data_IF_595939148780
#
_entry.id   IF_595939148780
#
_cell.length_a   1.000
_cell.length_b   1.000
_cell.length_c   1.000
_cell.angle_alpha   90.00
_cell.angle_beta   90.00
_cell.angle_gamma   90.00
#
_symmetry.space_group_name_H-M   'P 1'
#
loop_
_entity.id
_entity.type
_entity.pdbx_description
1 polymer ?
#
# COMPACT_ATOMS: atom_id res chain seq x y z
N UNK A 1 3.34 28.96 8.90
CA UNK A 1 2.50 27.65 9.86
C UNK A 1 2.73 26.71 8.34
N UNK A 2 3.60 25.85 8.55
CA UNK A 2 3.85 24.44 7.52
C UNK A 2 2.51 23.58 7.22
N UNK A 3 2.41 23.50 5.64
CA UNK A 3 1.09 22.85 5.65
C UNK A 3 1.62 22.22 4.93
N UNK A 4 1.36 20.64 5.39
CA UNK A 4 2.14 19.14 4.78
C UNK A 4 1.11 18.90 3.68
N UNK A 5 -0.39 18.72 3.67
CA UNK A 5 -0.83 18.87 2.48
C UNK A 5 -1.10 19.92 1.60
N UNK A 6 -0.76 20.71 1.65
CA UNK A 6 -0.33 22.02 0.30
C UNK A 6 0.67 21.84 -0.57
N UNK A 7 1.76 21.54 0.64
CA UNK A 7 3.35 21.25 0.34
C UNK A 7 3.23 19.79 -0.76
N UNK A 8 2.27 18.50 -0.34
CA UNK A 8 2.21 17.69 -1.11
C UNK A 8 1.88 17.77 -2.51
N UNK A 9 0.58 18.72 -2.64
CA UNK A 9 -0.04 18.90 -4.15
C UNK A 9 0.86 19.86 -4.33
N UNK A 10 2.03 20.76 -3.69
CA UNK A 10 2.41 21.70 -4.71
C UNK A 10 3.99 21.28 -5.31
N UNK A 11 4.33 20.55 -3.93
CA UNK A 11 5.94 20.51 -4.75
C UNK A 11 6.55 18.93 -5.23
N UNK A 12 4.89 17.63 -4.59
CA UNK A 12 5.55 16.47 -5.30
C UNK A 12 4.43 15.76 -5.63
N UNK A 13 3.02 16.08 -5.47
CA UNK A 13 2.45 15.62 -7.05
C UNK A 13 1.67 16.69 -8.06
N UNK A 14 2.74 17.96 -7.74
CA UNK A 14 2.08 19.11 -8.80
C UNK A 14 0.83 19.77 -9.51
N UNK A 15 -0.55 19.03 -8.26
CA UNK A 15 -1.88 19.85 -8.68
C UNK A 15 -2.75 20.20 -7.57
N UNK A 16 -3.61 20.90 -8.01
CA UNK A 16 -4.37 21.61 -6.76
C UNK A 16 -5.60 20.37 -6.83
N UNK A 17 -5.42 19.32 -5.76
CA UNK A 17 -6.80 18.93 -5.68
C UNK A 17 -6.59 17.64 -6.14
N UNK A 18 -7.70 16.48 -5.61
CA UNK A 18 -7.00 15.02 -6.60
C UNK A 18 -7.63 14.98 -7.42
N UNK A 19 -6.89 13.94 -8.64
CA UNK A 19 -7.17 13.88 -10.17
C UNK A 19 -8.33 13.01 -10.50
N UNK A 20 -8.79 12.42 -9.08
CA UNK A 20 -9.99 11.49 -9.17
C UNK A 20 -11.24 12.14 -8.70
N UNK A 21 -11.01 12.84 -8.59
CA UNK A 21 -12.17 13.94 -7.94
C UNK A 21 -13.41 13.91 -9.47
N UNK A 22 -13.22 14.37 -10.64
CA UNK A 22 -14.03 14.27 -11.88
C UNK A 22 -14.76 12.80 -12.04
N UNK A 23 -14.21 11.58 -11.67
CA UNK A 23 -14.28 10.28 -11.51
C UNK A 23 -15.56 9.61 -10.47
N UNK A 24 -15.22 9.99 -9.30
CA UNK A 24 -16.37 10.37 -8.03
C UNK A 24 -17.02 10.88 -8.52
N UNK A 25 -17.14 11.94 -9.26
CA UNK A 25 -18.45 12.97 -9.34
C UNK A 25 -19.11 12.11 -10.39
N UNK A 26 -18.74 11.75 -11.45
CA UNK A 26 -19.16 10.86 -12.51
C UNK A 26 -20.02 9.42 -12.14
N UNK A 27 -19.44 8.93 -11.15
CA UNK A 27 -19.82 7.79 -10.79
C UNK A 27 -21.08 7.67 -9.43
N UNK A 28 -20.81 8.90 -9.16
CA UNK A 28 -21.85 9.46 -7.64
C UNK A 28 -22.39 8.55 -7.20
N UNK A 29 -23.53 8.21 -8.05
CA UNK A 29 -24.51 7.72 -8.32
C UNK A 29 -24.34 5.93 -7.61
N UNK A 30 -23.89 4.99 -8.26
CA UNK A 30 -22.93 3.84 -8.75
C UNK A 30 -22.14 3.35 -6.92
N UNK A 31 -21.67 4.57 -6.83
CA UNK A 31 -20.94 4.55 -5.62
C UNK A 31 -21.80 4.99 -4.34
N UNK A 32 -22.66 5.44 -4.36
CA UNK A 32 -23.56 5.30 -2.94
C UNK A 32 -24.44 3.82 -3.16
N UNK A 33 -24.82 3.28 -4.22
CA UNK A 33 -25.64 2.14 -4.65
C UNK A 33 -24.69 1.19 -3.98
N UNK A 34 -23.92 1.26 -3.80
CA UNK A 34 -22.54 -0.09 -3.21
C UNK A 34 -22.14 0.19 -1.99
N UNK A 35 -22.23 1.47 -1.88
CA UNK A 35 -21.80 1.43 -0.14
C UNK A 35 -22.58 1.98 1.19
N UNK A 36 -23.59 2.62 0.35
CA UNK A 36 -24.95 2.91 0.95
C UNK A 36 -25.89 1.55 2.09
N UNK A 37 -25.74 1.87 3.79
CA UNK A 37 -26.17 0.63 4.18
C UNK A 37 -25.55 -0.67 4.23
N UNK A 38 -24.32 -0.48 4.05
CA UNK A 38 -23.53 -1.76 3.78
C UNK A 38 -22.66 -2.35 4.93
N UNK A 39 -21.92 -3.40 5.13
CA UNK A 39 -21.30 -3.41 6.38
C UNK A 39 -19.73 -4.06 5.47
N UNK A 40 -18.83 -2.92 6.48
CA UNK A 40 -17.41 -2.83 5.61
C UNK A 40 -16.76 -3.30 6.39
N UNK A 41 -15.57 -4.68 6.10
CA UNK A 41 -14.63 -4.54 7.23
C UNK A 41 -13.64 -4.31 6.41
N UNK A 42 -12.50 -3.24 6.92
CA UNK A 42 -11.05 -2.83 6.53
C UNK A 42 -10.30 -3.89 7.14
N UNK A 43 -9.15 -4.37 6.93
CA UNK A 43 -7.53 -4.98 7.56
C UNK A 43 -7.05 -4.05 6.66
N UNK A 44 -5.70 -3.75 8.28
CA UNK A 44 -5.19 -3.11 7.96
C UNK A 44 -5.44 -1.41 7.52
N UNK A 45 -6.59 -1.04 8.36
CA UNK A 45 -6.77 0.37 8.30
C UNK A 45 -6.33 1.52 9.21
N UNK A 46 -5.60 1.10 10.05
CA UNK A 46 -4.86 1.97 10.68
C UNK A 46 -3.94 2.73 9.93
N UNK A 47 -2.97 1.55 8.99
CA UNK A 47 -1.98 2.12 7.94
C UNK A 47 -2.81 3.51 6.68
N UNK A 48 -1.53 3.75 6.21
CA UNK A 48 -1.87 5.52 5.50
C UNK A 48 -2.84 4.96 4.49
N UNK A 49 -2.86 4.03 3.58
CA UNK A 49 -3.59 3.63 2.50
C UNK A 49 -5.51 2.77 3.32
N UNK A 50 -5.20 2.34 4.17
CA UNK A 50 -6.72 1.65 5.20
C UNK A 50 -7.39 2.80 5.25
N UNK A 51 -6.49 3.43 6.30
CA UNK A 51 -7.14 5.40 7.04
C UNK A 51 -7.77 5.60 5.90
N UNK A 52 -7.04 6.30 4.33
CA UNK A 52 -7.07 6.70 3.54
C UNK A 52 -8.65 6.32 2.47
N UNK A 53 -8.72 5.02 2.31
CA UNK A 53 -9.67 4.38 2.00
C UNK A 53 -10.79 4.65 2.83
N UNK A 54 -10.63 4.53 4.29
CA UNK A 54 -11.94 4.48 5.07
C UNK A 54 -13.04 6.04 5.05
N UNK A 55 -11.71 6.93 5.18
CA UNK A 55 -11.99 8.51 4.67
C UNK A 55 -12.85 8.49 3.25
N UNK A 56 -12.43 8.05 2.18
CA UNK A 56 -13.34 8.21 0.98
C UNK A 56 -14.58 7.44 0.71
N UNK A 57 -14.66 6.28 2.04
CA UNK A 57 -15.89 5.78 2.07
C UNK A 57 -16.77 6.06 3.01
N UNK A 58 -16.16 6.41 4.06
CA UNK A 58 -17.43 7.26 4.96
C UNK A 58 -18.33 8.52 4.59
N UNK A 59 -18.12 9.13 3.38
CA UNK A 59 -19.35 10.32 2.82
C UNK A 59 -20.59 9.71 2.03
N UNK A 60 -20.60 8.20 1.60
CA UNK A 60 -21.36 7.39 1.34
C UNK A 60 -21.91 6.70 2.01
N UNK A 61 -21.62 6.90 3.42
CA UNK A 61 -22.37 6.43 4.79
C UNK A 61 -22.72 4.71 4.81
N UNK A 62 -21.60 3.90 4.63
CA UNK A 62 -21.93 2.50 5.36
C UNK A 62 -22.87 2.64 6.55
N UNK A 63 -23.40 1.24 7.10
CA UNK A 63 -23.96 0.96 7.96
C UNK A 63 -23.22 0.00 9.14
N UNK A 64 -22.31 -0.09 8.51
CA UNK A 64 -21.09 -0.56 9.74
C UNK A 64 -20.19 -0.42 9.12
N UNK A 65 -18.98 -0.06 9.70
CA UNK A 65 -17.38 0.00 9.56
C UNK A 65 -16.69 -0.97 11.02
N UNK A 66 -15.92 -2.10 10.45
CA UNK A 66 -15.26 -2.93 11.04
C UNK A 66 -13.86 -2.42 10.74
N UNK A 67 -12.68 -2.25 11.42
CA UNK A 67 -11.83 -1.91 11.49
C UNK A 67 -10.55 -2.59 11.83
N UNK A 68 -10.03 -3.48 11.41
CA UNK A 68 -8.66 -4.64 11.82
C UNK A 68 -7.48 -4.17 11.79
N UNK A 69 -6.45 -3.74 12.82
CA UNK A 69 -4.88 -3.77 12.54
C UNK A 69 -4.56 -4.33 13.57
N UNK A 70 -3.06 -4.37 13.93
CA UNK A 70 -2.29 -5.08 14.74
C UNK A 70 -1.49 -3.55 15.61
N UNK A 71 -1.77 -2.43 14.90
CA UNK A 71 -1.18 -1.03 15.87
C UNK A 71 -2.05 -0.28 17.00
N UNK A 72 -2.74 -1.06 17.85
CA UNK A 72 -3.56 -0.24 18.85
C UNK A 72 -3.78 1.40 18.57
N UNK A 73 -2.13 1.72 19.06
CA UNK A 73 -2.15 3.14 18.62
C UNK A 73 -2.97 3.68 17.55
N UNK A 74 -2.21 3.13 16.54
CA UNK A 74 -2.69 3.87 15.42
C UNK A 74 -4.30 3.88 14.90
N UNK A 75 -4.96 2.63 15.62
CA UNK A 75 -6.12 2.35 15.99
C UNK A 75 -6.71 3.38 16.22
N UNK A 76 -6.84 3.83 17.50
CA UNK A 76 -7.21 5.02 18.67
C UNK A 76 -6.70 6.28 17.96
N UNK A 77 -5.86 6.53 17.56
CA UNK A 77 -5.70 8.01 16.90
C UNK A 77 -6.57 7.99 15.28
N UNK A 78 -6.86 6.79 14.56
CA UNK A 78 -7.71 7.08 13.89
C UNK A 78 -9.08 7.25 13.90
N UNK A 79 -9.64 6.50 14.97
CA UNK A 79 -10.78 6.69 16.04
C UNK A 79 -10.94 8.40 16.19
N UNK A 80 -9.95 9.03 16.99
CA UNK A 80 -9.96 10.20 17.05
C UNK A 80 -10.39 11.16 16.34
N UNK A 81 -9.63 10.69 15.01
CA UNK A 81 -9.39 11.84 14.44
C UNK A 81 -10.44 11.57 13.08
N UNK A 82 -11.22 10.36 13.44
CA UNK A 82 -12.37 10.53 12.68
C UNK A 82 -13.75 11.09 13.30
N UNK A 83 -13.84 10.82 14.68
CA UNK A 83 -14.39 11.66 15.40
C UNK A 83 -14.59 13.33 15.81
N UNK A 84 -13.05 13.53 15.56
CA UNK A 84 -12.80 15.21 15.66
C UNK A 84 -13.17 15.94 13.92
N UNK A 85 -12.79 14.91 12.98
CA UNK A 85 -13.04 15.56 12.06
C UNK A 85 -14.21 16.50 11.79
N UNK A 86 -14.31 17.86 10.81
CA UNK A 86 -15.07 18.55 10.74
C UNK A 86 -16.80 17.99 9.96
N UNK A 87 -15.96 17.33 8.70
CA UNK A 87 -16.29 16.95 7.39
C UNK A 87 -17.05 15.23 7.86
N UNK A 88 -16.34 14.66 8.34
CA UNK A 88 -16.33 12.78 8.66
C UNK A 88 -16.75 12.52 9.98
N UNK A 89 -17.15 13.54 10.93
CA UNK A 89 -17.64 12.72 12.33
C UNK A 89 -19.26 12.50 12.48
N UNK A 90 -19.75 13.02 10.98
CA UNK A 90 -21.33 12.94 10.93
C UNK A 90 -21.17 11.68 10.22
N UNK A 91 -20.67 11.17 9.83
CA UNK A 91 -20.25 9.99 8.59
C UNK A 91 -20.04 9.06 8.97
N UNK A 92 -19.47 8.61 10.16
CA UNK A 92 -19.07 7.47 11.13
C UNK A 92 -20.12 6.62 11.41
N UNK A 93 -20.08 5.43 11.06
CA UNK A 93 -21.47 4.81 10.97
C UNK A 93 -21.90 4.44 13.10
N UNK A 94 -22.76 4.46 13.63
CA UNK A 94 -23.14 4.09 15.02
C UNK A 94 -22.50 2.55 15.23
N UNK A 95 -22.35 1.46 14.27
CA UNK A 95 -21.09 0.50 14.51
C UNK A 95 -20.08 0.38 14.08
N UNK A 96 -19.36 1.47 14.41
CA UNK A 96 -17.61 1.69 14.32
C UNK A 96 -17.24 0.75 15.53
N UNK A 97 -16.52 -0.32 14.65
CA UNK A 97 -15.71 -1.50 15.58
C UNK A 97 -14.56 -1.62 15.32
N UNK A 98 -13.18 -0.88 15.94
CA UNK A 98 -11.91 -0.93 15.90
C UNK A 98 -11.41 -2.14 16.59
N UNK A 99 -10.27 -3.37 16.00
CA UNK A 99 -10.13 -3.90 16.93
C UNK A 99 -8.59 -4.05 16.75
N UNK A 100 -7.68 -4.81 18.05
CA UNK A 100 -6.57 -4.37 17.77
C UNK A 100 -5.87 -6.12 17.67
N UNK A 101 -6.37 -6.58 16.41
CA UNK A 101 -6.04 -8.09 16.37
C UNK A 101 -5.39 -8.56 15.24
N UNK A 102 -4.61 -9.29 15.04
CA UNK A 102 -3.74 -9.97 13.46
C UNK A 102 -5.16 -10.70 12.66
N UNK A 103 -5.12 -10.34 11.47
CA UNK A 103 -6.45 -10.75 10.68
C UNK A 103 -6.38 -12.50 10.26
N UNK A 104 -4.65 -13.15 10.59
CA UNK A 104 -4.55 -14.45 10.39
C UNK A 104 -4.95 -15.44 11.96
N UNK A 105 -5.24 -14.29 12.98
CA UNK A 105 -5.43 -14.90 14.41
C UNK A 105 -6.80 -15.97 14.29
N UNK A 106 -7.01 -16.78 15.66
CA UNK A 106 -8.08 -17.74 15.80
C UNK A 106 -8.90 -16.37 16.19
N UNK A 107 -8.48 -15.74 16.58
CA UNK A 107 -10.00 -14.39 17.32
C UNK A 107 -10.24 -13.88 16.31
N UNK A 108 -9.86 -13.27 15.20
CA UNK A 108 -10.09 -12.70 14.07
C UNK A 108 -11.06 -14.12 13.16
N UNK A 109 -10.61 -14.86 12.86
CA UNK A 109 -11.59 -15.95 12.66
C UNK A 109 -12.86 -16.43 13.41
N UNK A 110 -13.04 -16.17 14.84
CA UNK A 110 -13.98 -16.14 15.27
C UNK A 110 -15.01 -15.30 15.38
N UNK A 111 -14.53 -13.99 15.28
CA UNK A 111 -15.18 -12.34 15.08
C UNK A 111 -15.83 -12.79 13.69
N UNK A 112 -15.38 -13.13 12.95
CA UNK A 112 -15.68 -12.72 10.69
C UNK A 112 -17.14 -14.09 11.03
N UNK A 113 -16.85 -15.08 11.92
CA UNK A 113 -17.41 -16.11 11.54
C UNK A 113 -19.10 -15.78 12.66
N UNK A 114 -18.61 -15.25 13.49
CA UNK A 114 -19.96 -14.72 14.29
C UNK A 114 -20.59 -13.54 13.62
N UNK A 115 -20.02 -12.67 13.02
CA UNK A 115 -20.28 -11.56 12.67
C UNK A 115 -21.78 -11.55 11.55
N UNK A 116 -22.92 -10.88 11.92
CA UNK A 116 -23.28 -10.55 10.51
C UNK A 116 -23.83 -9.66 10.37
N UNK A 117 -24.17 -9.72 9.10
CA UNK A 117 -24.07 -8.72 8.05
C UNK A 117 -25.46 -7.76 8.69
N UNK A 118 -25.97 -6.33 8.18
CA UNK A 118 -26.81 -5.28 8.69
C UNK A 118 -28.31 -6.57 8.23
N UNK A 119 -28.47 -7.01 7.42
CA UNK A 119 -29.74 -7.86 7.16
C UNK A 119 -29.73 -9.19 8.13
N UNK A 120 -28.84 -8.77 9.22
CA UNK A 120 -29.19 -10.02 10.17
C UNK A 120 -28.98 -11.80 9.69
N UNK A 121 -28.76 -12.07 8.34
CA UNK A 121 -29.22 -13.50 8.02
C UNK A 121 -27.88 -13.86 7.63
N UNK A 122 -26.98 -12.78 6.90
CA UNK A 122 -25.96 -13.72 6.19
C UNK A 122 -24.89 -13.23 7.30
N UNK A 123 -23.75 -14.36 7.19
CA UNK A 123 -22.62 -14.28 7.83
C UNK A 123 -21.43 -13.25 7.18
N UNK A 124 -20.56 -13.25 7.85
CA UNK A 124 -20.06 -11.89 6.93
C UNK A 124 -19.91 -10.42 6.89
N UNK A 125 -19.44 -10.23 6.04
CA UNK A 125 -19.21 -8.61 5.51
C UNK A 125 -19.34 -8.52 3.95
N UNK A 126 -20.38 -6.86 4.08
CA UNK A 126 -20.68 -7.62 2.45
C UNK A 126 -19.70 -6.65 1.49
N UNK A 127 -18.41 -6.14 1.91
CA UNK A 127 -17.51 -5.39 1.71
C UNK A 127 -15.94 -5.67 2.50
N UNK A 128 -15.13 -6.29 1.52
CA UNK A 128 -14.08 -6.69 2.33
C UNK A 128 -12.96 -5.85 1.62
N UNK A 129 -12.01 -5.10 2.42
CA UNK A 129 -10.58 -4.39 2.27
C UNK A 129 -9.71 -4.99 2.66
N UNK A 130 -8.43 -5.80 2.25
CA UNK A 130 -6.85 -5.40 2.46
C UNK A 130 -6.31 -4.87 2.32
N UNK A 131 -5.81 -4.09 3.32
CA UNK A 131 -4.25 -3.37 3.26
C UNK A 131 -3.10 -3.64 3.68
N UNK A 132 -3.46 -5.08 4.79
CA UNK A 132 -2.12 -5.21 5.55
C UNK A 132 -1.34 -5.61 4.82
N UNK A 133 0.11 -5.61 4.66
CA UNK A 133 1.47 -5.44 3.81
C UNK A 133 2.45 -5.39 4.28
N UNK A 134 3.50 -6.33 4.28
CA UNK A 134 4.75 -5.72 4.52
C UNK A 134 5.21 -5.03 3.18
N UNK A 135 5.63 -3.87 2.86
CA UNK A 135 5.52 -3.59 1.62
C UNK A 135 6.94 -2.88 1.41
N UNK A 136 8.06 -3.39 2.12
CA UNK A 136 9.47 -2.30 2.10
C UNK A 136 10.04 -3.15 1.31
N UNK A 137 11.28 -3.03 0.71
CA UNK A 137 12.70 -4.03 0.15
C UNK A 137 13.44 -4.60 1.10
N UNK A 138 13.29 -3.72 2.41
CA UNK A 138 14.15 -4.08 3.67
C UNK A 138 13.75 -5.09 4.21
N UNK A 139 12.62 -5.92 4.07
CA UNK A 139 11.93 -6.55 4.39
C UNK A 139 12.74 -8.18 3.88
N UNK A 140 13.81 -8.06 2.72
CA UNK A 140 14.34 -9.00 2.37
C UNK A 140 16.04 -9.30 2.51
N UNK A 141 16.09 -8.76 3.58
CA UNK A 141 17.45 -9.02 4.24
C UNK A 141 18.16 -10.38 4.76
N UNK A 142 17.31 -10.86 4.96
CA UNK A 142 17.71 -12.68 5.71
C UNK A 142 16.13 -13.46 5.41
N UNK A 143 16.59 -14.96 5.57
CA UNK A 143 15.50 -15.69 5.79
C UNK A 143 14.35 -15.68 6.82
N UNK A 144 14.38 -14.82 7.68
CA UNK A 144 13.42 -14.63 8.53
C UNK A 144 12.55 -13.50 7.78
N UNK A 145 13.09 -12.35 7.74
CA UNK A 145 12.42 -11.20 7.28
C UNK A 145 11.72 -11.76 5.67
N UNK A 146 12.23 -12.62 4.99
CA UNK A 146 11.36 -13.07 3.55
C UNK A 146 10.36 -14.34 4.38
N UNK A 147 10.28 -14.93 5.24
CA UNK A 147 9.36 -15.31 5.87
C UNK A 147 7.94 -14.89 6.20
N UNK A 148 8.63 -13.81 7.35
CA UNK A 148 8.01 -12.90 7.47
C UNK A 148 7.20 -12.07 6.63
N UNK A 149 7.70 -11.91 5.50
CA UNK A 149 7.03 -10.77 4.32
C UNK A 149 5.92 -11.65 3.69
N UNK A 150 6.37 -12.59 3.02
CA UNK A 150 5.98 -14.10 2.72
C UNK A 150 4.72 -14.56 3.35
N UNK A 151 4.80 -14.50 4.52
CA UNK A 151 3.53 -15.23 5.57
C UNK A 151 2.38 -13.73 5.35
N UNK A 152 2.72 -13.19 5.20
CA UNK A 152 2.25 -11.95 5.71
C UNK A 152 1.16 -11.30 3.96
N UNK A 153 2.25 -11.17 3.60
CA UNK A 153 1.16 -10.86 2.13
C UNK A 153 0.67 -11.83 1.47
N UNK A 154 0.98 -13.01 1.36
CA UNK A 154 0.53 -14.37 0.80
C UNK A 154 -0.29 -15.50 1.41
N UNK A 155 0.66 -16.10 2.50
CA UNK A 155 0.55 -17.28 3.31
C UNK A 155 -0.88 -16.94 4.05
N UNK A 156 -0.78 -16.11 5.07
CA UNK A 156 -1.94 -15.46 5.86
C UNK A 156 -3.27 -15.10 4.86
N UNK A 157 -3.08 -14.32 3.65
CA UNK A 157 -3.97 -13.52 2.91
C UNK A 157 -4.83 -14.91 2.26
N UNK A 158 -4.09 -16.07 2.12
CA UNK A 158 -5.06 -17.45 1.87
C UNK A 158 -5.88 -17.93 2.87
N UNK A 159 -5.61 -17.51 3.63
CA UNK A 159 -6.47 -18.59 5.37
C UNK A 159 -7.64 -17.08 5.27
N UNK A 160 -7.25 -16.06 4.98
CA UNK A 160 -8.88 -15.23 4.31
C UNK A 160 -9.54 -15.53 3.65
N UNK A 161 -8.73 -15.54 2.38
CA UNK A 161 -10.04 -15.91 1.26
C UNK A 161 -10.16 -17.25 1.12
N UNK A 162 -10.29 -18.34 2.20
CA UNK A 162 -10.68 -19.07 2.52
C UNK A 162 -12.08 -19.34 3.32
N UNK A 163 -11.82 -18.69 4.29
CA UNK A 163 -13.04 -18.01 5.03
C UNK A 163 -13.89 -16.98 4.33
N UNK A 164 -13.21 -16.19 3.60
CA UNK A 164 -14.32 -15.66 2.72
C UNK A 164 -14.83 -16.25 2.13
N UNK A 165 -14.35 -17.52 1.00
CA UNK A 165 -15.02 -18.44 0.17
C UNK A 165 -16.43 -19.31 0.92
N UNK A 166 -15.84 -19.56 2.68
CA UNK A 166 -17.26 -19.76 2.92
C UNK A 166 -18.24 -18.53 3.66
N UNK A 167 -18.39 -17.60 3.15
CA UNK A 167 -19.19 -16.56 3.43
C UNK A 167 -18.67 -15.12 2.77
N UNK A 168 -19.04 -15.59 1.61
CA UNK A 168 -18.54 -14.50 -0.16
C UNK A 168 -19.39 -13.57 0.46
N UNK A 169 -18.64 -12.29 0.19
CA UNK A 169 -18.52 -10.87 0.34
C UNK A 169 -19.44 -10.45 -1.20
N UNK A 170 -19.86 -9.27 -1.27
CA UNK A 170 -20.37 -8.94 -2.52
C UNK A 170 -19.22 -8.37 -3.02
N UNK A 171 -18.14 -7.70 -2.79
CA UNK A 171 -16.08 -7.41 -3.06
C UNK A 171 -15.57 -7.60 -1.92
N UNK A 172 -14.40 -8.07 -2.70
CA UNK A 172 -13.35 -7.99 -2.31
C UNK A 172 -12.49 -7.36 -2.79
N UNK A 173 -11.23 -6.84 -2.40
CA UNK A 173 -10.30 -5.81 -2.24
C UNK A 173 -9.19 -5.98 -1.68
N UNK A 174 -7.80 -5.87 -2.41
CA UNK A 174 -6.66 -5.95 -1.31
C UNK A 174 -6.21 -4.81 -2.97
N UNK A 175 -4.78 -4.08 -2.04
CA UNK A 175 -4.14 -3.75 -2.37
C UNK A 175 -2.63 -4.16 -3.34
N UNK A 176 -2.39 -3.85 -4.30
CA UNK A 176 -1.13 -4.13 -4.78
C UNK A 176 0.22 -2.60 -5.07
N UNK A 177 0.47 -3.45 -6.27
CA UNK A 177 1.85 -2.04 -6.70
C UNK A 177 2.12 -2.32 -7.89
N UNK A 178 2.84 -1.03 -8.16
CA UNK A 178 3.45 -1.08 -9.31
C UNK A 178 4.62 -1.81 -9.50
N UNK A 179 5.11 -2.39 -8.47
CA UNK A 179 6.49 -3.39 -8.41
C UNK A 179 5.96 -4.62 -8.67
N UNK A 180 4.88 -5.34 -8.72
CA UNK A 180 3.98 -6.39 -9.02
C UNK A 180 4.36 -6.70 -10.59
N UNK A 181 3.99 -5.75 -11.34
CA UNK A 181 4.07 -5.86 -12.74
C UNK A 181 4.79 -6.50 -13.45
N UNK A 182 5.95 -5.99 -13.03
CA UNK A 182 7.61 -7.01 -13.36
C UNK A 182 8.57 -6.63 -12.25
N UNK A 183 8.27 -7.57 -11.37
CA UNK A 183 8.91 -7.74 -9.90
C UNK A 183 10.74 -7.84 -10.34
N UNK A 184 11.39 -7.42 -9.46
CA UNK A 184 12.29 -7.52 -9.54
C UNK A 184 13.22 -7.62 -8.35
N UNK A 185 12.05 -8.22 -6.99
CA UNK A 185 12.53 -8.23 -5.66
C UNK A 185 11.39 -9.00 -5.31
N UNK A 186 11.69 -9.91 -3.79
CA UNK A 186 10.97 -10.64 -3.54
C UNK A 186 9.82 -9.99 -2.84
N UNK A 187 9.74 -8.82 -2.59
CA UNK A 187 8.60 -7.69 -2.55
C UNK A 187 7.56 -7.99 -3.15
N UNK A 188 8.25 -7.26 -4.58
CA UNK A 188 7.26 -7.49 -5.74
C UNK A 188 6.86 -8.56 -6.28
N UNK A 189 7.72 -9.18 -6.10
CA UNK A 189 7.25 -11.07 -6.83
C UNK A 189 6.06 -11.57 -5.44
N UNK A 190 6.36 -11.16 -4.26
CA UNK A 190 5.00 -11.54 -3.18
C UNK A 190 3.39 -10.98 -3.81
N UNK A 191 3.83 -9.89 -3.96
CA UNK A 191 2.34 -8.89 -4.55
C UNK A 191 2.07 -9.26 -5.76
N UNK A 192 2.89 -9.92 -6.76
CA UNK A 192 2.13 -10.60 -8.31
C UNK A 192 1.64 -11.70 -8.05
N UNK A 193 2.42 -12.41 -6.84
CA UNK A 193 1.56 -14.15 -6.87
C UNK A 193 0.43 -13.67 -5.67
N UNK A 194 0.21 -12.71 -4.57
CA UNK A 194 -0.63 -12.33 -3.98
C UNK A 194 -2.16 -12.12 -5.46
N UNK A 195 -1.96 -11.34 -6.34
CA UNK A 195 -2.64 -10.93 -7.36
C UNK A 195 -3.13 -12.36 -8.05
N UNK A 196 -2.08 -13.50 -8.10
CA UNK A 196 -2.74 -14.71 -8.63
C UNK A 196 -3.39 -15.48 -7.74
N UNK A 197 -3.17 -15.45 -6.42
CA UNK A 197 -3.96 -15.99 -5.50
C UNK A 197 -4.90 -15.24 -5.28
N UNK A 198 -5.56 -13.81 -5.46
CA UNK A 198 -7.06 -13.64 -4.87
C UNK A 198 -7.89 -13.72 -6.03
N UNK A 199 -7.18 -13.78 -7.37
CA UNK A 199 -7.71 -14.35 -8.76
C UNK A 199 -7.97 -15.84 -9.01
N UNK A 200 -7.55 -16.45 -8.14
CA UNK A 200 -7.92 -17.92 -8.05
C UNK A 200 -9.28 -17.81 -7.49
N UNK A 201 -9.85 -17.33 -6.28
CA UNK A 201 -11.08 -17.11 -5.57
C UNK A 201 -12.16 -16.59 -6.38
N UNK A 202 -11.66 -16.10 -7.57
CA UNK A 202 -12.82 -14.96 -8.38
C UNK A 202 -14.25 -15.46 -8.82
N UNK A 203 -13.99 -17.26 -8.93
CA UNK A 203 -15.33 -17.32 -9.14
C UNK A 203 -16.36 -18.03 -7.58
N UNK A 204 -15.58 -17.69 -6.73
CA UNK A 204 -16.49 -17.76 -5.64
C UNK A 204 -16.51 -16.34 -4.81
N UNK A 205 -16.27 -15.11 -5.03
CA UNK A 205 -17.06 -14.22 -5.08
C UNK A 205 -16.51 -12.88 -5.92
N UNK A 206 -16.57 -12.09 -6.07
CA UNK A 206 -15.57 -10.62 -6.96
C UNK A 206 -15.04 -10.03 -6.44
N UNK A 207 -13.06 -10.38 -6.77
CA UNK A 207 -12.40 -9.56 -6.91
C UNK A 207 -11.71 -9.09 -7.29
N UNK A 208 -11.19 -8.21 -6.68
CA UNK A 208 -10.46 -6.66 -7.52
C UNK A 208 -9.28 -6.28 -6.71
N UNK A 209 -8.18 -5.27 -7.31
CA UNK A 209 -6.82 -4.37 -6.64
C UNK A 209 -6.86 -3.50 -7.76
N UNK A 210 -5.73 -2.94 -6.81
CA UNK A 210 -5.38 -1.59 -7.98
C UNK A 210 -3.82 -1.63 -7.70
N UNK A 211 -2.63 -1.41 -8.39
CA UNK A 211 -1.16 -1.30 -8.59
C UNK A 211 -1.01 0.16 -7.92
N UNK A 212 -0.57 0.12 -7.37
CA UNK A 212 0.04 1.61 -7.01
C UNK A 212 0.98 2.82 -7.21
N UNK A 213 1.51 4.35 -7.37
CA UNK A 213 2.35 4.75 -7.34
C UNK A 213 2.71 4.84 -5.61
N UNK A 214 3.99 5.04 -5.51
CA UNK A 214 4.24 5.53 -3.87
C UNK A 214 3.42 6.59 -3.79
N UNK A 215 2.61 6.52 -2.45
CA UNK A 215 1.62 7.43 -1.31
C UNK A 215 2.97 8.53 -0.72
N UNK A 216 2.69 9.41 -1.06
CA UNK A 216 3.78 10.54 -0.55
C UNK A 216 3.03 10.60 0.80
N UNK A 217 4.84 10.75 1.63
CA UNK A 217 4.48 10.94 3.22
C UNK A 217 3.74 9.74 4.06
N UNK A 218 3.59 8.35 3.05
CA UNK A 218 2.41 7.14 3.72
C UNK A 218 3.60 6.91 5.08
N UNK A 219 3.21 6.19 5.83
CA UNK A 219 3.85 5.82 6.70
C UNK A 219 5.04 5.02 6.60
N UNK A 220 6.28 4.98 7.05
CA UNK A 220 7.59 4.63 6.87
C UNK A 220 8.19 4.48 5.64
N UNK A 221 7.88 5.30 4.88
CA UNK A 221 8.65 5.98 3.36
C UNK A 221 9.33 7.06 3.90
N UNK A 222 10.34 7.12 2.88
CA UNK A 222 11.50 7.86 2.74
C UNK A 222 11.06 9.48 2.91
N UNK A 223 10.21 10.19 1.94
CA UNK A 223 9.50 11.56 3.02
C UNK A 223 9.14 11.38 3.98
N UNK A 224 8.47 10.52 4.39
CA UNK A 224 7.50 10.80 6.30
C UNK A 224 8.97 10.69 7.29
N UNK A 225 10.08 10.00 6.76
CA UNK A 225 11.47 10.15 7.15
C UNK A 225 11.94 11.16 7.43
N UNK A 226 11.47 12.03 6.38
CA UNK A 226 12.46 13.81 6.33
C UNK A 226 12.04 14.39 7.72
N UNK A 227 10.38 14.17 7.34
CA UNK A 227 10.29 15.11 8.75
C UNK A 227 10.08 14.37 10.48
N UNK A 228 10.50 13.15 10.45
CA UNK A 228 10.74 12.60 11.50
C UNK A 228 12.53 12.83 12.30
N UNK A 229 13.00 12.99 10.70
CA UNK A 229 14.64 13.41 11.24
C UNK A 229 14.91 15.13 11.70
N UNK A 230 13.77 15.64 10.37
CA UNK A 230 14.10 17.29 11.01
C UNK A 230 13.74 17.60 12.45
N UNK A 231 12.53 16.93 12.94
CA UNK A 231 12.14 16.99 14.49
C UNK A 231 13.05 16.83 15.34
N UNK A 232 14.16 15.61 14.61
CA UNK A 232 14.94 14.64 15.83
C UNK A 232 16.20 15.68 15.75
N UNK A 233 16.34 16.63 14.61
CA UNK A 233 17.69 17.52 14.23
C UNK A 233 18.71 16.63 13.93
N UNK A 234 18.67 15.55 13.15
CA UNK A 234 19.20 14.60 12.26
C UNK A 234 19.35 14.82 10.65
N UNK A 235 20.41 14.90 10.40
CA UNK A 235 20.65 14.94 8.69
C UNK A 235 19.82 14.60 7.58
N UNK A 236 19.07 14.92 6.68
CA UNK A 236 18.76 14.51 5.90
C UNK A 236 19.82 13.39 4.52
N UNK A 237 19.25 12.44 4.23
CA UNK A 237 19.78 11.62 3.07
C UNK A 237 18.72 11.23 2.36
N UNK A 238 19.16 11.02 0.74
CA UNK A 238 18.27 10.71 -0.26
C UNK A 238 19.28 10.13 -1.29
N UNK A 239 18.32 9.56 -2.69
CA UNK A 239 19.06 8.86 -3.53
C UNK A 239 18.29 10.22 -4.77
N UNK A 240 19.37 10.30 -5.56
CA UNK A 240 19.58 11.18 -6.41
C UNK A 240 19.26 11.12 -7.91
N UNK A 241 18.99 9.82 -8.04
CA UNK A 241 18.77 9.04 -9.39
C UNK A 241 17.54 8.46 -9.10
N UNK A 242 17.02 8.28 -8.22
CA UNK A 242 15.51 7.25 -8.39
C UNK A 242 14.31 8.10 -9.11
N UNK A 243 13.70 8.22 -9.78
CA UNK A 243 12.52 8.44 -10.08
C UNK A 243 11.19 7.74 -9.57
N UNK A 244 10.19 8.71 -8.98
CA UNK A 244 9.16 7.84 -8.80
C UNK A 244 7.50 8.48 -8.89
N UNK A 245 6.24 7.74 -9.42
CA UNK A 245 5.35 8.64 -8.92
C UNK A 245 4.58 8.48 -7.90
N UNK A 246 3.98 9.65 -7.38
CA UNK A 246 3.30 10.08 -6.24
C UNK A 246 1.91 10.34 -6.72
N UNK A 247 1.39 9.72 -5.15
CA UNK A 247 -0.12 9.89 -5.21
C UNK A 247 -0.19 10.55 -3.88
N UNK A 248 -1.64 11.43 -3.59
CA UNK A 248 -1.58 11.84 -1.91
C UNK A 248 -2.10 11.21 -1.42
N UNK A 249 -2.48 11.14 0.01
CA UNK A 249 -2.76 10.18 1.00
C UNK A 249 -4.28 10.10 0.82
N UNK A 250 -5.16 11.36 0.15
CA UNK A 250 -6.50 11.48 -0.34
C UNK A 250 -6.66 10.49 -1.55
N UNK A 251 -6.18 10.80 -2.28
CA UNK A 251 -6.05 10.08 -3.74
C UNK A 251 -5.89 8.72 -3.54
N UNK A 252 -4.81 8.03 -2.84
CA UNK A 252 -4.42 6.53 -2.39
C UNK A 252 -5.96 5.92 -1.92
N UNK A 253 -7.18 6.79 -1.30
CA UNK A 253 -7.89 6.19 -0.71
C UNK A 253 -9.09 6.06 -1.45
N UNK A 254 -9.02 7.32 -2.70
CA UNK A 254 -9.80 7.03 -3.75
C UNK A 254 -9.89 6.51 -4.86
N UNK A 255 -8.26 5.86 -5.26
CA UNK A 255 -8.53 4.73 -6.27
C UNK A 255 -8.59 3.46 -5.69
N UNK A 256 -8.43 3.34 -3.62
CA UNK A 256 -8.91 1.89 -3.63
C UNK A 256 -10.54 1.81 -3.52
N UNK A 257 -11.63 3.39 -3.09
CA UNK A 257 -12.82 2.99 -3.52
C UNK A 257 -13.62 3.06 -4.74
N UNK A 258 -12.72 3.94 -5.76
CA UNK A 258 -13.28 3.10 -7.23
C UNK A 258 -13.15 1.85 -7.40
N UNK A 259 -11.85 1.34 -7.24
CA UNK A 259 -11.48 0.32 -7.63
C UNK A 259 -12.18 -1.08 -7.35
N UNK A 260 -12.36 -1.06 -5.87
CA UNK A 260 -13.69 -1.67 -5.05
C UNK A 260 -14.75 -1.69 -5.72
N UNK A 261 -15.14 -0.58 -5.72
CA UNK A 261 -16.60 -0.70 -6.30
C UNK A 261 -17.42 -0.38 -7.35
N UNK A 262 -16.54 0.37 -8.33
CA UNK A 262 -16.53 0.01 -10.17
C UNK A 262 -16.09 -1.21 -10.82
N UNK A 263 -15.07 -1.41 -10.03
CA UNK A 263 -13.85 -2.62 -11.14
C UNK A 263 -15.39 -3.81 -11.36
N UNK A 264 -14.90 -4.43 -12.42
CA UNK A 264 -15.42 -5.71 -12.39
C UNK A 264 -14.68 -7.02 -12.19
N UNK A 265 -15.37 -7.60 -11.72
CA UNK A 265 -14.01 -9.24 -11.64
C UNK A 265 -13.00 -9.34 -12.03
N UNK A 266 -12.00 -9.58 -11.24
CA UNK A 266 -10.32 -9.48 -11.74
C UNK A 266 -9.75 -8.44 -12.34
N UNK A 267 -10.45 -7.16 -12.64
CA UNK A 267 -9.60 -6.48 -12.66
C UNK A 267 -8.73 -5.83 -12.06
N UNK A 268 -7.62 -5.11 -12.57
CA UNK A 268 -6.74 -4.50 -12.13
C UNK A 268 -6.72 -2.81 -12.22
N UNK A 269 -6.71 -2.05 -11.49
CA UNK A 269 -6.75 -0.53 -11.40
C UNK A 269 -5.33 0.11 -11.29
N UNK A 270 -5.11 0.72 -11.79
CA UNK A 270 -3.91 2.12 -11.86
C UNK A 270 -4.27 3.65 -12.25
N UNK A 271 -3.38 4.32 -11.50
CA UNK A 271 -3.56 5.93 -11.70
C UNK A 271 -2.63 5.95 -13.03
N UNK A 272 -3.38 7.22 -13.86
CA UNK A 272 -2.63 7.76 -15.31
C UNK A 272 -2.04 8.94 -14.82
N UNK A 273 -0.90 8.20 -14.87
CA UNK A 273 0.13 9.28 -14.29
C UNK A 273 1.11 9.45 -15.71
N UNK A 274 1.87 10.66 -15.93
CA UNK A 274 2.58 10.64 -16.95
C UNK A 274 4.13 11.27 -16.52
N UNK A 275 5.01 10.69 -16.81
CA UNK A 275 6.64 10.47 -16.50
C UNK A 275 6.83 11.83 -16.11
N UNK A 276 6.48 13.28 -16.80
CA UNK A 276 6.65 14.56 -16.22
C UNK A 276 6.14 14.92 -14.55
N UNK A 277 5.00 14.23 -13.79
CA UNK A 277 4.68 13.90 -12.91
C UNK A 277 6.02 13.06 -11.99
N UNK A 278 6.75 12.50 -12.26
CA UNK A 278 7.68 11.97 -11.19
C UNK A 278 8.63 12.90 -10.63
N UNK A 279 8.59 12.23 -9.06
CA UNK A 279 9.86 13.68 -8.39
C UNK A 279 11.03 12.62 -8.05
N UNK A 280 11.68 13.31 -7.87
CA UNK A 280 13.39 12.43 -6.82
C UNK A 280 12.99 12.82 -5.57
N UNK A 281 13.55 11.60 -4.73
CA UNK A 281 13.26 12.00 -2.92
C UNK A 281 14.51 12.78 -2.80
N UNK A 282 15.79 13.34 -3.58
CA UNK A 282 16.58 14.12 -3.23
C UNK A 282 15.62 15.97 -3.34
N UNK A 283 15.38 16.14 -4.60
CA UNK A 283 14.11 16.96 -4.53
C UNK A 283 13.21 17.56 -3.85
N UNK A 284 12.29 16.39 -3.66
CA UNK A 284 11.45 16.87 -2.16
C UNK A 284 12.09 16.75 -0.89
N UNK A 285 13.34 16.44 -0.65
CA UNK A 285 13.99 16.84 0.43
C UNK A 285 14.55 18.31 0.34
N UNK A 286 14.86 18.97 -0.54
CA UNK A 286 15.09 20.26 -0.76
C UNK A 286 13.90 21.31 -0.68
N UNK A 287 12.86 20.87 -1.25
CA UNK A 287 11.46 21.71 -1.09
C UNK A 287 10.90 21.67 -0.23
N UNK A 288 10.95 20.28 0.21
CA UNK A 288 10.59 20.15 2.01
C UNK A 288 11.34 21.60 3.24
N UNK A 289 12.49 21.19 3.12
CA UNK A 289 13.71 22.40 3.62
C UNK A 289 13.47 23.52 3.87
N UNK A 290 13.29 24.02 2.03
CA UNK A 290 13.00 25.48 1.47
C UNK A 290 11.68 25.87 2.17
N UNK A 291 10.88 25.26 2.01
CA UNK A 291 9.17 25.13 2.50
C UNK A 291 9.03 25.56 3.95
N UNK A 292 9.84 24.75 5.23
CA UNK A 292 10.51 24.97 6.30
C UNK A 292 11.01 26.62 6.44
N UNK A 293 11.76 26.91 5.60
CA UNK A 293 12.48 28.16 5.85
C UNK A 293 14.16 28.08 6.03
N UNK A 294 14.48 26.69 5.94
CA UNK A 294 15.91 26.21 5.98
C UNK A 294 16.63 26.15 4.47
N UNK A 295 17.87 26.76 5.15
CA UNK A 295 19.20 27.11 3.66
C UNK A 295 19.57 25.86 4.06
N UNK A 296 20.19 25.12 2.65
CA UNK A 296 20.81 24.07 3.00
C UNK A 296 22.33 23.77 2.70
N UNK A 297 22.65 22.88 3.40
CA UNK A 297 23.88 22.36 3.49
C UNK A 297 24.42 21.07 2.98
N UNK A 298 24.91 20.93 1.57
CA UNK A 298 24.91 20.14 0.61
C UNK A 298 26.60 19.41 1.80
N UNK A 299 26.39 17.80 1.66
CA UNK A 299 27.66 17.12 2.28
C UNK A 299 28.56 16.02 1.50
N UNK A 300 29.72 15.58 1.62
CA UNK A 300 29.88 14.85 0.38
C UNK A 300 30.15 13.38 1.11
N UNK A 301 29.91 13.13 2.30
CA UNK A 301 29.41 11.57 2.97
C UNK A 301 27.93 12.07 3.99
N UNK A 302 27.63 10.84 4.61
CA UNK A 302 26.55 10.77 5.93
C UNK A 302 27.33 10.80 6.35
N UNK A 303 28.62 10.62 6.97
CA UNK A 303 29.32 10.85 7.89
C UNK A 303 29.49 12.25 8.01
N UNK A 304 29.54 12.99 7.64
CA UNK A 304 29.74 14.61 7.37
C UNK A 304 28.64 15.30 7.40
N UNK A 305 27.49 15.06 6.81
CA UNK A 305 26.05 15.68 7.15
C UNK A 305 25.87 14.99 8.65
N UNK A 306 26.27 13.93 9.38
CA UNK A 306 25.68 13.19 10.79
C UNK A 306 26.66 14.88 11.83
N UNK A 307 28.07 14.30 11.48
CA UNK A 307 28.89 15.49 12.10
C UNK A 307 28.56 17.08 12.38
N UNK A 308 28.05 17.12 10.93
CA UNK A 308 27.67 18.82 10.85
C UNK A 308 25.88 19.17 11.64
N UNK A 309 25.38 17.45 11.77
CA UNK A 309 24.14 17.87 12.91
C UNK A 309 24.57 17.98 13.92
N UNK A 310 25.23 17.48 14.61
CA UNK A 310 25.49 17.45 15.79
C UNK A 310 25.61 19.03 16.29
N UNK A 311 26.31 19.67 15.53
CA UNK A 311 26.46 20.82 16.22
C UNK A 311 25.55 22.25 15.37
N UNK A 312 24.53 21.84 14.21
CA UNK A 312 23.45 22.66 13.79
C UNK A 312 22.52 23.20 15.31
N UNK A 313 22.37 24.24 14.44
CA UNK A 313 21.09 25.48 15.75
C UNK A 313 20.87 26.05 14.63
N UNK A 314 19.19 26.54 15.07
CA UNK A 314 18.21 27.19 14.59
C UNK A 314 18.89 28.66 13.70
N UNK A 315 19.05 28.80 12.25
CA UNK A 315 19.56 29.81 11.59
C UNK A 315 21.08 29.31 10.44
N UNK A 316 21.13 27.97 10.62
CA UNK A 316 22.31 27.31 10.15
C UNK A 316 21.78 26.91 9.12
N UNK A 317 22.44 26.79 7.96
CA UNK A 317 22.18 25.44 6.79
C UNK A 317 21.83 24.42 6.98
N UNK A 318 21.13 23.73 6.95
CA UNK A 318 20.53 22.08 7.08
C UNK A 318 21.38 21.11 6.45
N UNK A 319 22.36 20.36 7.06
CA UNK A 319 23.11 19.48 6.77
C UNK A 319 22.43 18.15 5.89
N UNK A 320 22.86 17.83 4.33
CA UNK A 320 22.21 17.04 3.18
C UNK A 320 23.05 16.34 3.25
N UNK A 321 22.60 14.54 2.31
CA UNK A 321 23.60 14.01 1.80
C UNK A 321 23.00 13.41 0.65
N UNK A 322 23.02 13.66 -0.81
CA UNK A 322 22.05 12.99 -1.58
C UNK A 322 23.39 12.44 -2.47
N UNK A 323 23.16 11.17 -3.07
CA UNK A 323 23.91 9.72 -3.43
C UNK A 323 22.88 9.33 -3.98
N UNK A 324 23.78 8.82 -5.28
CA UNK A 324 23.18 7.60 -5.91
C UNK A 324 22.81 6.00 -5.61
N UNK A 325 21.43 5.98 -5.88
CA UNK A 325 21.52 4.17 -5.21
C UNK A 325 22.07 3.14 -6.04
N UNK A 326 22.56 2.56 -4.53
CA UNK A 326 23.51 1.41 -5.12
C UNK A 326 22.90 0.11 -4.19
N UNK A 327 21.44 -0.13 -3.81
CA UNK A 327 20.53 -0.67 -3.03
C UNK A 327 20.08 -1.74 -3.91
N UNK A 328 20.02 -3.15 -3.46
CA UNK A 328 19.23 -4.29 -4.13
C UNK A 328 18.16 -3.87 -4.62
N UNK A 329 17.58 -4.56 -5.53
CA UNK A 329 15.90 -4.63 -6.48
C UNK A 329 14.93 -3.49 -6.49
N UNK A 330 16.24 -2.43 -6.47
CA UNK A 330 15.75 -1.03 -7.20
C UNK A 330 15.50 -0.69 -8.36
N UNK A 331 14.85 -0.08 -9.08
CA UNK A 331 14.96 0.38 -10.51
C UNK A 331 14.83 1.42 -10.88
N UNK A 332 15.14 1.94 -12.11
CA UNK A 332 14.88 3.61 -11.90
C UNK A 332 13.39 4.33 -11.89
N UNK A 333 12.72 3.54 -12.99
CA UNK A 333 11.25 4.03 -12.59
C UNK A 333 10.46 2.41 -12.59
N UNK A 334 9.03 2.77 -12.59
CA UNK A 334 8.63 1.65 -12.23
C UNK A 334 7.23 1.47 -13.10
N UNK A 335 6.43 0.61 -13.74
CA UNK A 335 5.33 0.34 -14.41
C UNK A 335 3.95 -0.30 -14.25
N UNK A 336 3.08 -0.35 -14.02
CA UNK A 336 2.00 -0.44 -13.90
C UNK A 336 1.13 -1.42 -14.52
N UNK A 337 1.76 -1.66 -15.76
CA UNK A 337 1.19 -2.59 -16.75
C UNK A 337 2.79 -3.37 -17.50
N UNK A 338 2.31 -4.52 -17.97
CA UNK A 338 3.39 -5.22 -18.94
C UNK A 338 3.05 -5.11 -20.22
N UNK A 339 3.94 -5.62 -21.14
CA UNK A 339 3.58 -5.68 -22.59
C UNK A 339 2.13 -6.85 -22.97
N UNK A 340 1.02 -7.20 -23.48
CA UNK A 340 0.64 -8.11 -23.28
C UNK A 340 -0.65 -8.27 -22.33
N UNK A 341 -0.83 -7.02 -21.80
CA UNK A 341 -1.98 -7.05 -20.87
C UNK A 341 -2.86 -6.03 -21.48
N UNK A 342 -3.96 -6.56 -21.31
CA UNK A 342 -5.42 -5.69 -21.75
C UNK A 342 -5.39 -4.72 -21.17
N UNK A 343 -5.11 -3.94 -21.86
CA UNK A 343 -5.40 -2.21 -20.60
C UNK A 343 -6.44 -1.38 -21.35
N UNK A 344 -7.49 -1.13 -20.78
CA UNK A 344 -8.32 -0.25 -21.04
C UNK A 344 -8.24 1.02 -20.30
N UNK A 345 -7.74 2.39 -21.39
CA UNK A 345 -7.90 3.92 -21.07
C UNK A 345 -8.88 4.76 -20.81
N UNK A 346 -9.82 4.18 -21.38
CA UNK A 346 -10.79 5.24 -22.62
C UNK A 346 -12.32 5.31 -20.68
N UNK A 347 -12.35 3.87 -20.02
CA UNK A 347 -13.61 3.89 -18.98
C UNK A 347 -13.25 4.92 -18.24
N UNK A 348 -12.52 5.22 -17.63
CA UNK A 348 -12.42 6.09 -16.54
C UNK A 348 -11.77 7.67 -16.55
N UNK A 349 -11.75 8.53 -16.50
CA UNK A 349 -10.91 9.88 -16.84
C UNK A 349 -9.48 9.35 -16.11
N UNK A 350 -9.09 9.45 -15.12
CA UNK A 350 -8.03 9.24 -14.46
C UNK A 350 -7.14 7.82 -13.75
N UNK A 351 -8.06 7.06 -14.44
CA UNK A 351 -7.64 5.29 -14.27
C UNK A 351 -7.60 5.39 -15.26
N UNK A 352 -6.37 4.33 -15.27
CA UNK A 352 -6.49 2.83 -16.18
C UNK A 352 -6.92 1.32 -15.82
N UNK A 353 -7.45 0.57 -16.52
CA UNK A 353 -7.66 -1.04 -16.16
C UNK A 353 -7.25 -1.88 -16.63
N UNK A 354 -6.44 -2.61 -16.58
CA UNK A 354 -5.95 -3.82 -16.51
C UNK A 354 -7.01 -5.07 -16.37
N UNK A 355 -7.85 -5.64 -17.54
CA UNK A 355 -8.89 -6.60 -17.92
C UNK A 355 -8.76 -7.76 -18.08
N UNK A 356 -9.88 -8.28 -18.49
CA UNK A 356 -9.59 -9.88 -19.31
C UNK A 356 -8.19 -10.63 -18.44
N UNK A 357 -8.01 -10.91 -16.93
CA UNK A 357 -6.88 -11.63 -16.82
C UNK A 357 -7.73 -13.18 -16.73
N UNK A 358 -6.39 -13.78 -16.65
CA UNK A 358 -7.07 -15.02 -16.66
C UNK A 358 -7.25 -15.53 -15.58
N UNK A 359 -7.89 -16.83 -15.24
CA UNK A 359 -7.99 -17.01 -13.58
C UNK A 359 -6.84 -17.99 -13.61
N UNK A 360 -5.99 -17.57 -12.31
CA UNK A 360 -5.08 -18.45 -12.28
C UNK A 360 -5.42 -19.78 -11.81
N UNK A 361 -4.09 -20.92 -12.09
CA UNK A 361 -4.57 -22.40 -11.39
C UNK A 361 -4.47 -22.13 -9.67
N UNK A 362 -5.60 -22.64 -9.50
CA UNK A 362 -5.22 -22.85 -7.59
C UNK A 362 -4.32 -23.35 -7.01
N UNK A 363 -4.67 -24.74 -8.02
CA UNK A 363 -3.71 -25.88 -7.48
C UNK A 363 -2.03 -25.43 -7.23
N UNK A 364 -1.61 -24.96 -8.53
CA UNK A 364 -0.31 -24.09 -8.24
C UNK A 364 -0.28 -22.91 -7.44
N UNK A 365 -0.85 -22.23 -7.48
CA UNK A 365 -0.57 -20.91 -6.17
C UNK A 365 -0.65 -22.09 -4.76
N UNK A 366 -1.55 -22.76 -4.09
CA UNK A 366 -1.53 -23.03 -3.46
C UNK A 366 -0.17 -24.37 -3.30
N UNK A 367 0.27 -24.85 -4.17
CA UNK A 367 1.04 -26.12 -3.78
C UNK A 367 2.62 -25.18 -3.78
N UNK A 368 2.56 -24.08 -4.16
CA UNK A 368 3.90 -22.97 -4.22
C UNK A 368 3.38 -22.71 -2.43
N UNK A 369 2.61 -22.22 -2.21
CA UNK A 369 2.24 -21.44 -0.85
C UNK A 369 2.79 -23.32 0.52
N UNK A 370 2.02 -23.65 0.09
CA UNK A 370 2.61 -25.36 0.66
C UNK A 370 4.62 -25.61 0.63
N UNK A 371 4.84 -25.65 -0.21
CA UNK A 371 6.32 -25.91 -0.64
C UNK A 371 6.94 -24.48 0.08
N UNK A 372 7.04 -23.39 0.34
CA UNK A 372 6.58 -22.25 1.62
C UNK A 372 7.15 -22.44 2.77
N UNK A 373 5.74 -23.30 3.44
CA UNK A 373 5.57 -23.80 4.82
C UNK A 373 6.26 -24.85 4.86
N UNK A 374 6.46 -25.87 4.00
CA UNK A 374 7.59 -26.88 3.94
C UNK A 374 9.15 -26.78 3.84
N UNK A 375 9.07 -25.18 3.43
CA UNK A 375 10.50 -24.80 3.34
C UNK A 375 10.90 -23.93 4.81
N UNK A 376 9.95 -23.24 5.18
CA UNK A 376 10.33 -22.51 6.30
C UNK A 376 10.27 -23.62 7.62
N UNK A 377 9.73 -24.62 7.84
CA UNK A 377 10.03 -25.36 9.01
C UNK A 377 11.51 -26.33 8.90
N UNK A 378 12.39 -26.21 7.53
CA UNK A 378 13.53 -26.80 7.31
C UNK A 378 14.71 -25.33 7.88
N UNK A 379 15.52 -25.85 9.35
CA UNK A 379 16.31 -25.11 9.59
C UNK A 379 17.27 -24.52 8.47
N UNK A 380 17.71 -25.61 7.84
CA UNK A 380 18.50 -25.24 6.62
C UNK A 380 18.44 -24.32 5.83
N UNK A 381 16.76 -23.72 4.91
CA UNK A 381 16.49 -22.84 4.48
C UNK A 381 16.91 -21.37 3.99
N UNK A 382 17.70 -21.29 3.12
CA UNK A 382 18.09 -20.03 2.66
C UNK A 382 17.13 -19.16 1.83
N UNK A 383 17.46 -17.82 1.85
CA UNK A 383 17.08 -16.45 1.27
C UNK A 383 16.82 -17.46 -0.59
N UNK A 384 18.04 -17.92 -0.97
CA UNK A 384 18.34 -17.97 -2.01
C UNK A 384 17.35 -19.09 -2.80
N UNK A 385 16.81 -20.38 -2.04
CA UNK A 385 16.16 -21.30 -2.09
C UNK A 385 14.74 -21.05 -2.21
N UNK A 386 14.47 -19.57 -1.55
CA UNK A 386 13.22 -19.13 -1.50
C UNK A 386 13.17 -18.35 -3.26
N UNK A 387 14.05 -17.52 -3.67
CA UNK A 387 14.37 -17.15 -4.96
C UNK A 387 14.20 -17.99 -5.73
N UNK A 388 14.54 -19.56 -6.01
CA UNK A 388 14.09 -20.19 -6.73
C UNK A 388 13.01 -21.22 -6.65
N UNK A 389 12.53 -20.64 -5.42
CA UNK A 389 11.13 -21.78 -5.76
C UNK A 389 10.00 -20.19 -6.26
N UNK A 390 10.03 -19.04 -6.12
CA UNK A 390 9.32 -18.12 -6.74
C UNK A 390 9.61 -18.11 -8.58
N UNK A 391 11.37 -18.20 -8.80
CA UNK A 391 11.34 -17.87 -10.06
C UNK A 391 11.05 -19.31 -10.83
N UNK A 392 10.44 -20.53 -9.94
CA UNK A 392 10.16 -21.29 -10.70
C UNK A 392 8.29 -21.35 -10.92
N UNK A 393 7.75 -20.54 -10.45
CA UNK A 393 6.67 -20.04 -10.10
C UNK A 393 6.23 -19.07 -11.20
N UNK A 394 7.32 -18.02 -11.23
CA UNK A 394 7.55 -16.36 -12.22
C UNK A 394 8.34 -16.90 -12.81
N UNK A 395 8.33 -17.54 -14.32
CA UNK A 395 9.29 -17.31 -15.11
C UNK A 395 10.12 -16.41 -15.61
N UNK A 396 9.12 -15.01 -15.42
CA UNK A 396 10.14 -14.03 -15.60
C UNK A 396 10.78 -13.32 -14.86
N UNK A 397 10.75 -13.86 -13.38
CA UNK A 397 11.10 -13.42 -12.17
C UNK A 397 12.60 -13.37 -12.04
N UNK A 398 13.65 -12.06 -12.81
CA UNK A 398 15.17 -11.96 -12.08
C UNK A 398 15.43 -11.22 -11.04
N UNK A 399 15.75 -11.90 -9.77
CA UNK A 399 16.17 -11.56 -8.31
C UNK A 399 17.43 -10.22 -8.71
N UNK A 400 17.19 -9.01 -8.38
CA UNK A 400 18.37 -8.19 -8.40
C UNK A 400 18.72 -7.95 -6.75
N UNK A 401 20.22 -9.07 -6.85
CA UNK A 401 20.91 -8.71 -5.65
C UNK A 401 22.10 -7.96 -5.38
N UNK A 402 22.32 -6.92 -5.11
CA UNK A 402 23.40 -6.21 -5.05
C UNK A 402 24.34 -6.27 -3.34
N UNK A 403 23.85 -7.17 -2.56
CA UNK A 403 24.50 -7.37 -1.44
C UNK A 403 24.64 -6.34 -0.64
N UNK A 404 24.04 -5.33 -0.61
CA UNK A 404 23.83 -4.09 -0.09
C UNK A 404 22.17 -4.06 0.51
N UNK A 405 22.26 -3.58 1.54
CA UNK A 405 20.65 -3.54 2.61
C UNK A 405 20.83 -1.81 2.95
N UNK A 406 19.06 -1.40 2.79
CA UNK A 406 18.86 0.18 2.97
C UNK A 406 18.86 0.40 4.75
N UNK A 407 19.06 -1.08 5.11
CA UNK A 407 19.53 -1.06 6.46
C UNK A 407 20.60 -0.21 6.71
N UNK A 408 22.06 -0.53 6.04
CA UNK A 408 22.82 0.14 6.23
C UNK A 408 23.26 1.93 5.93
N UNK A 409 22.22 2.67 5.59
CA UNK A 409 21.71 3.80 5.30
C UNK A 409 21.28 4.51 5.83
N UNK A 410 21.67 5.86 6.02
CA UNK A 410 21.28 7.11 6.81
C UNK A 410 19.47 6.87 6.48
#
# INVERSE_FOLDING_TARGET
MFDLGQFINQYVIHRNGSMFTPDIERYKDKLQEKIVGKSVLVIGGAGSIGSSFIRAILPFKPAELVVVDTNENALTELTRSLRSSYTLSACVPDLYLPYPMDYSSVVFSRMFTHHRRVDGQKRGFDIVANFSAHKHVRSEKDIFSVEALLRNNVINAKGLLDLLAENPPETYFCVSTDKAANPVNIMGASKRIMEDLIFSYSNAFPVKTARFANVAFSNGSLPAGFLERINQRQPLSAPSDVKRYFVSPEESGQICMLSAMLGANRNIFFPKLEEAQMSTFDKIAEDLLTAMGYEIDYCDSDEEAIAKSHKWTNGLPYPVHFSKSDTSGEKAFEEFYVEGESVDMESYGSLGVIKDKAIPDKDKVTALIRSWDEAFANETCTKSDIVKMIGSYLPNFEHIETGKSLDGKM
#
